data_IF_301527240802
#
_entry.id   IF_301527240802
#
_cell.length_a   1.000
_cell.length_b   1.000
_cell.length_c   1.000
_cell.angle_alpha   90.00
_cell.angle_beta   90.00
_cell.angle_gamma   90.00
#
_symmetry.space_group_name_H-M   'P 1'
#
loop_
_entity.id
_entity.type
_entity.pdbx_description
1 polymer ?
#
# COMPACT_ATOMS: atom_id res chain seq x y z
N UNK A 1 -24.25 -11.23 6.12
CA UNK A 1 -23.90 -10.24 5.71
C UNK A 1 -23.71 -10.35 7.16
N UNK A 2 -22.29 -9.32 7.89
CA UNK A 2 -22.03 -9.20 9.16
C UNK A 2 -22.28 -7.51 8.14
N UNK A 3 -23.43 -6.82 9.55
CA UNK A 3 -23.21 -5.52 9.31
C UNK A 3 -22.39 -4.70 10.47
N UNK A 4 -21.33 -4.52 10.10
CA UNK A 4 -20.00 -4.08 11.19
C UNK A 4 -19.89 -2.57 11.56
N UNK A 5 -21.58 -2.07 11.25
CA UNK A 5 -21.71 -0.51 11.74
C UNK A 5 -21.53 0.18 10.58
N UNK A 6 -21.81 1.53 11.09
CA UNK A 6 -20.86 2.45 10.16
C UNK A 6 -19.57 2.61 9.99
N UNK A 7 -19.11 3.27 8.96
CA UNK A 7 -17.51 3.14 8.93
C UNK A 7 -17.34 4.72 9.57
N UNK A 8 -16.34 5.08 10.29
CA UNK A 8 -15.63 6.45 11.05
C UNK A 8 -15.36 6.98 10.12
N UNK A 9 -14.75 6.11 8.53
CA UNK A 9 -14.25 7.23 7.60
C UNK A 9 -14.24 6.30 6.48
N UNK A 10 -14.45 6.51 5.18
CA UNK A 10 -14.17 6.43 3.85
C UNK A 10 -13.00 6.74 3.48
N UNK A 11 -12.19 5.96 2.40
CA UNK A 11 -11.09 6.45 1.73
C UNK A 11 -11.17 5.54 0.54
N UNK A 12 -11.10 6.53 -0.66
CA UNK A 12 -11.49 6.26 -2.00
C UNK A 12 -9.94 7.05 -2.84
N UNK A 13 -9.42 6.85 -4.14
CA UNK A 13 -8.75 7.22 -5.02
C UNK A 13 -8.71 8.69 -4.76
N UNK A 14 -7.44 9.10 -5.00
CA UNK A 14 -7.21 10.75 -5.03
C UNK A 14 -8.68 11.59 -6.12
N UNK A 15 -8.61 12.08 -6.49
CA UNK A 15 -9.35 13.41 -6.94
C UNK A 15 -8.86 14.00 -8.18
N UNK A 16 -7.35 14.20 -8.05
CA UNK A 16 -7.17 14.33 -9.75
C UNK A 16 -6.85 13.23 -10.65
N UNK A 17 -6.91 12.07 -10.21
CA UNK A 17 -6.57 10.86 -11.33
C UNK A 17 -7.62 10.20 -11.06
N UNK A 18 -9.03 10.13 -10.63
CA UNK A 18 -10.47 10.38 -10.68
C UNK A 18 -10.76 11.09 -11.74
N UNK A 19 -10.31 12.10 -11.86
CA UNK A 19 -10.94 12.95 -12.79
C UNK A 19 -10.06 13.24 -14.08
N UNK A 20 -9.07 13.07 -13.99
CA UNK A 20 -7.96 12.16 -15.18
C UNK A 20 -8.56 11.47 -16.03
N UNK A 21 -8.55 10.48 -15.25
CA UNK A 21 -9.68 9.33 -15.73
C UNK A 21 -11.15 8.96 -16.31
N UNK A 22 -11.93 10.23 -15.51
CA UNK A 22 -13.21 10.93 -16.17
C UNK A 22 -12.85 11.23 -17.48
N UNK A 23 -12.31 12.47 -17.57
CA UNK A 23 -11.88 13.39 -18.41
C UNK A 23 -10.97 12.78 -19.65
N UNK A 24 -10.36 11.72 -19.43
CA UNK A 24 -9.39 11.13 -20.23
C UNK A 24 -10.43 10.05 -21.11
N UNK A 25 -11.61 9.68 -20.40
CA UNK A 25 -12.85 8.69 -20.92
C UNK A 25 -13.54 9.09 -21.85
N UNK A 26 -14.39 10.37 -21.27
CA UNK A 26 -14.91 11.89 -21.94
C UNK A 26 -14.22 11.89 -23.52
N UNK A 27 -12.83 12.76 -23.33
CA UNK A 27 -12.32 12.82 -24.45
C UNK A 27 -12.09 11.71 -25.71
N UNK A 28 -11.58 10.58 -25.14
CA UNK A 28 -11.93 9.66 -25.92
C UNK A 28 -13.34 8.93 -26.49
N UNK A 29 -14.25 9.12 -25.85
CA UNK A 29 -15.76 9.07 -26.02
C UNK A 29 -15.89 9.88 -27.47
N UNK A 30 -15.71 11.44 -27.05
CA UNK A 30 -15.62 12.48 -28.35
C UNK A 30 -14.93 12.33 -29.39
N UNK A 31 -13.88 11.73 -29.17
CA UNK A 31 -12.95 11.19 -30.37
C UNK A 31 -13.72 9.94 -31.01
N UNK A 32 -13.97 9.12 -30.48
CA UNK A 32 -14.70 8.14 -30.97
C UNK A 32 -16.05 8.28 -32.20
N UNK A 33 -16.77 9.15 -31.54
CA UNK A 33 -17.78 10.13 -32.16
C UNK A 33 -17.57 10.53 -32.98
N UNK A 34 -16.70 11.24 -33.17
CA UNK A 34 -15.41 12.21 -34.47
C UNK A 34 -15.24 11.10 -35.21
N UNK A 35 -14.71 10.10 -35.04
CA UNK A 35 -14.10 8.82 -35.93
C UNK A 35 -15.70 8.35 -36.62
N UNK A 36 -16.72 8.07 -35.90
CA UNK A 36 -18.01 7.19 -36.72
C UNK A 36 -18.45 8.24 -37.05
N UNK A 37 -18.64 9.34 -37.02
CA UNK A 37 -18.77 10.40 -38.24
C UNK A 37 -18.71 10.89 -38.95
N UNK A 38 -16.99 10.58 -39.08
CA UNK A 38 -16.41 11.11 -40.61
C UNK A 38 -16.29 9.27 -41.17
N UNK A 39 -16.61 8.42 -40.53
CA UNK A 39 -16.74 7.29 -41.28
C UNK A 39 -17.97 7.61 -41.88
N UNK A 40 -19.17 7.95 -41.60
CA UNK A 40 -20.48 7.31 -41.98
C UNK A 40 -20.37 8.39 -43.33
N UNK A 41 -20.10 10.10 -43.23
CA UNK A 41 -19.99 10.50 -44.35
C UNK A 41 -19.17 10.32 -45.12
N UNK A 42 -18.25 9.71 -45.33
CA UNK A 42 -17.66 8.64 -46.19
C UNK A 42 -17.60 7.29 -46.53
N UNK A 43 -18.62 6.62 -45.69
CA UNK A 43 -19.07 5.35 -46.06
C UNK A 43 -19.32 4.89 -47.63
N UNK A 44 -19.92 5.78 -48.26
CA UNK A 44 -19.67 5.01 -49.87
C UNK A 44 -18.42 4.89 -50.63
N UNK A 45 -17.91 6.06 -50.69
CA UNK A 45 -16.49 6.11 -51.64
C UNK A 45 -15.49 5.47 -50.50
N UNK A 46 -15.58 4.70 -49.50
CA UNK A 46 -14.61 3.78 -48.38
C UNK A 46 -15.24 2.65 -49.40
N UNK A 47 -16.43 2.29 -49.21
CA UNK A 47 -16.72 1.00 -49.57
C UNK A 47 -16.82 0.55 -51.42
N UNK A 48 -17.16 1.74 -51.98
CA UNK A 48 -16.64 1.72 -53.40
C UNK A 48 -15.09 1.37 -53.69
N UNK A 49 -14.56 2.05 -52.56
CA UNK A 49 -12.81 1.86 -53.22
C UNK A 49 -12.37 0.51 -52.86
N UNK A 50 -12.62 0.50 -51.72
CA UNK A 50 -12.13 -0.78 -51.07
C UNK A 50 -12.87 -2.15 -50.43
N UNK A 51 -14.12 -2.22 -50.84
CA UNK A 51 -15.14 -3.00 -50.61
C UNK A 51 -15.73 -3.31 -49.23
N UNK A 52 -16.62 -4.08 -49.20
CA UNK A 52 -16.96 -4.43 -47.53
C UNK A 52 -16.27 -4.75 -46.89
N UNK A 53 -15.05 -5.69 -47.22
CA UNK A 53 -13.81 -6.10 -45.83
C UNK A 53 -13.37 -4.80 -45.43
N UNK A 54 -13.25 -4.10 -45.94
CA UNK A 54 -12.78 -2.39 -45.72
C UNK A 54 -13.32 -1.95 -44.53
N UNK A 55 -14.49 -1.87 -44.29
CA UNK A 55 -16.29 -1.53 -43.67
C UNK A 55 -16.15 -2.36 -42.72
N UNK A 56 -16.08 -3.52 -42.39
CA UNK A 56 -16.36 -4.85 -41.53
C UNK A 56 -14.87 -4.79 -40.74
N UNK A 57 -13.54 -4.41 -40.94
CA UNK A 57 -12.56 -4.03 -40.10
C UNK A 57 -12.73 -2.56 -39.52
N UNK A 58 -13.21 -1.40 -40.10
CA UNK A 58 -13.53 -0.32 -39.45
C UNK A 58 -13.97 -0.49 -38.57
N UNK A 59 -15.36 -1.04 -38.64
CA UNK A 59 -16.60 -1.66 -37.09
C UNK A 59 -15.76 -2.21 -36.00
N UNK A 60 -15.40 -2.89 -36.61
CA UNK A 60 -14.19 -4.51 -35.96
C UNK A 60 -12.71 -3.41 -34.58
N UNK A 61 -12.08 -2.52 -35.83
CA UNK A 61 -11.53 -1.36 -34.70
C UNK A 61 -12.12 -0.44 -34.21
N UNK A 62 -13.34 0.25 -34.26
CA UNK A 62 -13.80 0.37 -33.29
C UNK A 62 -14.52 0.25 -31.91
N UNK A 63 -14.77 -1.12 -32.42
CA UNK A 63 -15.14 -1.83 -31.26
C UNK A 63 -14.69 -1.86 -30.14
N UNK A 64 -13.00 -2.60 -30.80
CA UNK A 64 -11.60 -2.82 -29.69
C UNK A 64 -10.56 -1.54 -29.30
N UNK A 65 -11.39 -0.32 -29.54
CA UNK A 65 -11.12 0.96 -29.22
C UNK A 65 -12.42 1.31 -28.24
N UNK A 66 -13.89 0.35 -28.39
CA UNK A 66 -14.88 1.26 -27.29
C UNK A 66 -14.19 0.46 -26.04
N UNK A 67 -14.17 -0.96 -26.07
CA UNK A 67 -13.14 -1.71 -25.35
C UNK A 67 -12.21 -1.30 -24.56
N UNK A 68 -11.17 -0.59 -24.72
CA UNK A 68 -9.97 -0.48 -24.16
C UNK A 68 -10.67 0.81 -23.52
N UNK A 69 -11.52 1.80 -24.23
CA UNK A 69 -11.58 2.98 -23.70
C UNK A 69 -12.99 2.37 -22.24
N UNK A 70 -13.41 1.32 -22.27
CA UNK A 70 -14.54 0.74 -21.49
C UNK A 70 -13.72 0.24 -19.97
N UNK A 71 -12.79 -0.39 -20.51
CA UNK A 71 -11.61 -1.33 -19.51
C UNK A 71 -11.04 -0.94 -19.01
N UNK A 72 -9.98 0.08 -19.63
CA UNK A 72 -9.21 1.22 -18.36
C UNK A 72 -9.72 1.72 -16.94
N UNK A 73 -10.57 2.20 -17.05
CA UNK A 73 -11.74 3.33 -16.07
C UNK A 73 -11.81 2.16 -14.91
N UNK A 74 -12.33 1.00 -15.71
CA UNK A 74 -12.70 -0.43 -15.08
C UNK A 74 -11.47 -0.97 -14.18
N UNK A 75 -10.65 -1.47 -14.85
CA UNK A 75 -9.44 -1.57 -13.91
C UNK A 75 -8.65 -0.56 -12.87
N UNK A 76 -9.16 0.83 -13.43
CA UNK A 76 -8.68 1.34 -12.23
C UNK A 76 -9.58 1.44 -11.01
N UNK A 77 -11.08 1.27 -10.76
CA UNK A 77 -11.81 1.76 -9.82
C UNK A 77 -11.42 0.08 -9.52
N UNK A 78 -11.08 -0.81 -10.27
CA UNK A 78 -10.78 -2.39 -9.13
C UNK A 78 -9.18 -2.39 -8.76
N UNK A 79 -8.52 -1.44 -8.93
CA UNK A 79 -7.34 -1.55 -8.67
C UNK A 79 -7.17 -0.30 -7.72
N UNK A 80 -8.15 0.38 -7.22
CA UNK A 80 -8.00 1.00 -5.82
C UNK A 80 -9.54 1.67 -5.12
N UNK A 81 -9.99 0.47 -4.94
CA UNK A 81 -11.54 0.44 -4.51
C UNK A 81 -11.38 1.11 -2.98
N UNK A 82 -12.58 1.67 -2.78
CA UNK A 82 -12.66 2.45 -1.29
C UNK A 82 -12.40 1.62 -0.06
N UNK A 83 -11.68 1.92 0.96
CA UNK A 83 -11.00 1.63 1.97
C UNK A 83 -11.95 2.26 3.07
N UNK A 84 -12.44 1.43 4.22
CA UNK A 84 -13.46 1.77 4.62
C UNK A 84 -12.86 1.68 6.45
N UNK A 85 -12.75 2.54 7.07
CA UNK A 85 -12.15 2.70 8.69
C UNK A 85 -13.08 2.37 9.59
N UNK A 86 -13.00 1.22 10.75
CA UNK A 86 -13.71 1.19 11.64
C UNK A 86 -12.77 1.34 12.75
N UNK A 87 -13.81 1.27 14.34
CA UNK A 87 -12.51 1.61 15.04
C UNK A 87 -11.94 0.11 15.54
N UNK A 88 -12.05 -0.82 15.51
CA UNK A 88 -11.69 -2.44 15.38
C UNK A 88 -10.82 -2.90 14.28
N UNK A 89 -10.97 -2.33 12.70
CA UNK A 89 -10.45 -2.45 12.07
C UNK A 89 -10.82 -1.87 10.39
N UNK A 90 -10.71 -2.48 9.43
CA UNK A 90 -11.13 -1.76 7.78
C UNK A 90 -11.21 -3.10 7.22
N UNK A 91 -12.17 -2.28 6.12
CA UNK A 91 -12.79 -3.14 4.58
C UNK A 91 -11.60 -2.71 3.71
N UNK A 92 -11.72 -3.45 2.38
CA UNK A 92 -11.47 -3.13 1.41
C UNK A 92 -11.89 -3.36 0.07
N UNK A 93 -12.95 -2.64 -0.60
CA UNK A 93 -14.08 -2.94 -1.13
C UNK A 93 -15.40 -2.58 -0.36
N UNK A 94 -16.76 -2.52 -1.07
CA UNK A 94 -17.83 -2.71 -0.46
C UNK A 94 -18.58 -4.18 -0.09
N UNK A 95 -18.68 -4.09 1.01
CA UNK A 95 -19.37 -5.74 1.80
C UNK A 95 -18.10 -6.55 1.58
N UNK A 96 -17.24 -6.57 1.77
CA UNK A 96 -15.78 -7.54 2.18
C UNK A 96 -15.75 -7.15 3.83
N UNK A 97 -15.11 -8.58 3.69
CA UNK A 97 -14.45 -8.86 5.31
C UNK A 97 -13.91 -8.11 6.03
N UNK A 98 -14.37 -7.68 7.53
CA UNK A 98 -13.66 -6.95 8.12
C UNK A 98 -12.37 -7.82 8.45
N UNK A 99 -11.38 -6.72 8.43
CA UNK A 99 -9.90 -7.27 8.71
C UNK A 99 -9.69 -6.24 9.99
N UNK A 100 -9.32 -7.11 11.35
CA UNK A 100 -9.34 -6.54 12.66
C UNK A 100 -7.82 -6.31 12.98
N UNK A 101 -8.03 -4.88 13.33
CA UNK A 101 -6.54 -4.59 13.45
C UNK A 101 -5.57 -5.09 14.71
N UNK A 102 -5.95 -5.99 15.62
CA UNK A 102 -5.51 -6.82 16.82
C UNK A 102 -4.87 -8.18 16.08
N UNK A 103 -5.17 -8.74 14.87
CA UNK A 103 -4.96 -10.16 14.56
C UNK A 103 -4.30 -9.50 13.03
N UNK A 104 -4.06 -8.41 12.74
CA UNK A 104 -3.91 -8.15 11.17
C UNK A 104 -1.99 -8.46 10.77
N UNK A 105 -1.42 -9.06 10.47
CA UNK A 105 0.03 -9.01 10.14
C UNK A 105 -0.02 -8.18 8.41
N UNK A 106 1.04 -7.42 8.71
CA UNK A 106 0.79 -6.35 7.67
C UNK A 106 2.69 -5.41 7.48
N UNK A 107 2.73 -5.23 6.16
CA UNK A 107 4.34 -4.49 6.20
C UNK A 107 4.29 -3.82 4.95
N UNK A 108 4.77 -2.27 5.09
CA UNK A 108 4.98 -1.17 4.41
C UNK A 108 5.84 -1.93 3.51
N UNK A 109 5.89 -1.59 1.65
CA UNK A 109 6.98 -0.86 1.00
C UNK A 109 7.07 0.19 1.24
N UNK A 110 8.14 0.57 1.26
CA UNK A 110 8.99 2.12 1.79
C UNK A 110 8.71 2.84 0.02
N UNK A 111 8.37 4.00 -0.17
CA UNK A 111 8.52 4.58 -1.31
C UNK A 111 10.21 5.06 -1.13
N UNK A 112 10.66 4.64 -2.47
CA UNK A 112 12.10 4.76 -2.62
C UNK A 112 12.76 6.23 -3.92
N UNK A 113 11.37 6.13 -4.66
CA UNK A 113 11.87 7.15 -5.58
C UNK A 113 11.27 8.96 -5.39
N UNK A 114 12.33 9.41 -5.18
CA UNK A 114 11.91 10.80 -4.90
C UNK A 114 10.49 11.63 -4.92
N UNK A 115 10.38 11.58 -6.33
CA UNK A 115 9.17 11.84 -6.44
C UNK A 115 7.37 11.73 -6.57
N UNK A 116 7.69 9.75 -5.97
CA UNK A 116 6.86 9.24 -5.64
C UNK A 116 6.78 9.28 -3.90
N UNK A 117 7.64 9.72 -3.49
CA UNK A 117 7.65 9.89 -1.78
C UNK A 117 7.10 11.22 -1.27
N UNK A 118 6.89 12.31 -2.40
CA UNK A 118 5.97 13.57 -2.27
C UNK A 118 4.64 12.99 -2.13
N UNK A 119 3.88 12.08 -2.74
CA UNK A 119 3.02 11.30 -2.64
C UNK A 119 2.36 10.84 -2.01
N UNK A 120 2.99 9.54 -1.35
CA UNK A 120 3.27 8.55 0.21
C UNK A 120 4.57 8.12 0.13
N UNK A 121 4.69 7.92 1.49
CA UNK A 121 5.83 7.47 2.18
C UNK A 121 6.57 5.87 1.94
N UNK A 122 4.99 5.58 1.33
CA UNK A 122 5.18 4.03 1.14
C UNK A 122 4.10 3.78 -0.44
N UNK A 123 4.69 2.67 -1.09
CA UNK A 123 4.17 2.47 -2.50
C UNK A 123 2.80 1.24 -2.05
N UNK A 124 2.69 0.40 -1.24
CA UNK A 124 2.04 -0.68 -0.97
C UNK A 124 2.06 -1.27 0.50
N UNK A 125 0.87 -1.39 0.67
CA UNK A 125 0.49 -2.32 2.29
C UNK A 125 0.12 -3.44 1.71
N UNK A 126 1.46 -4.58 2.34
CA UNK A 126 0.72 -5.65 2.09
C UNK A 126 -0.10 -5.95 3.42
N UNK A 127 -1.16 -7.09 3.72
CA UNK A 127 -1.43 -7.60 4.75
C UNK A 127 -2.36 -9.29 4.84
N UNK A 128 -1.93 -9.56 5.95
CA UNK A 128 -3.31 -10.95 6.01
C UNK A 128 -4.50 -10.46 6.01
N UNK A 129 -5.21 -10.99 5.26
CA UNK A 129 -6.60 -11.16 5.58
C UNK A 129 -7.19 -12.37 6.36
N UNK A 130 -8.36 -12.17 6.58
CA UNK A 130 -8.80 -13.37 7.99
C UNK A 130 -8.54 -14.72 7.71
N UNK A 131 -8.57 -15.06 6.49
CA UNK A 131 -7.78 -16.75 5.81
C UNK A 131 -6.40 -16.41 5.70
N UNK A 132 -5.66 -15.85 6.48
CA UNK A 132 -4.17 -16.06 6.37
C UNK A 132 -3.64 -15.88 5.02
N UNK A 133 -4.71 -15.22 4.02
CA UNK A 133 -3.56 -15.18 2.95
C UNK A 133 -3.25 -13.31 2.58
N UNK A 134 -2.16 -13.28 1.75
CA UNK A 134 -1.39 -11.83 1.58
C UNK A 134 -2.22 -11.37 0.69
N UNK A 135 -2.82 -10.39 0.68
CA UNK A 135 -3.65 -9.22 -0.13
C UNK A 135 -2.74 -7.96 -0.17
N UNK A 136 -2.63 -7.24 -1.28
CA UNK A 136 -2.72 -6.07 -1.21
C UNK A 136 -3.04 -4.63 -1.42
N UNK A 137 -2.82 -3.23 -0.95
CA UNK A 137 -2.99 -1.85 -1.70
C UNK A 137 -2.68 -1.27 -1.86
N UNK A 138 -2.45 -0.83 -3.26
CA UNK A 138 -1.53 -0.20 -4.02
C UNK A 138 -1.65 1.33 -3.22
N UNK A 139 -0.64 2.44 -2.34
CA UNK A 139 -1.34 3.18 -1.96
C UNK A 139 -1.44 4.37 -2.99
N UNK A 140 -0.66 4.33 -3.97
CA UNK A 140 -0.43 5.36 -4.98
C UNK A 140 -1.55 6.07 -5.46
N UNK A 141 -2.56 5.20 -5.43
CA UNK A 141 -3.93 5.97 -5.69
C UNK A 141 -4.68 6.43 -4.85
N UNK A 142 -4.01 6.50 -3.66
CA UNK A 142 -4.96 7.15 -2.17
C UNK A 142 -4.22 8.58 -2.00
N UNK A 143 -5.26 9.42 -1.11
CA UNK A 143 -4.60 10.35 -0.68
C UNK A 143 -3.62 10.37 0.54
N UNK A 144 -2.39 11.49 0.81
CA UNK A 144 -1.66 11.34 1.31
C UNK A 144 -1.61 10.73 2.54
N UNK A 145 -2.69 11.12 3.38
CA UNK A 145 -3.50 10.76 4.52
C UNK A 145 -4.56 9.78 4.44
N UNK A 146 -4.49 8.53 3.76
CA UNK A 146 -5.77 8.18 3.39
C UNK A 146 -5.45 6.84 4.01
N UNK A 147 -4.38 6.79 4.84
CA UNK A 147 -3.29 5.60 5.55
C UNK A 147 -3.58 5.68 6.85
N UNK A 148 -3.37 6.64 7.62
CA UNK A 148 -3.14 7.89 8.75
C UNK A 148 -4.04 6.96 10.22
N UNK A 149 -5.74 6.66 9.20
CA UNK A 149 -6.12 5.99 10.31
C UNK A 149 -6.20 4.53 10.42
N UNK A 150 -5.70 3.60 9.53
CA UNK A 150 -4.82 2.33 9.76
C UNK A 150 -3.66 2.58 10.42
N UNK A 151 -2.63 2.94 10.85
CA UNK A 151 -1.61 3.07 11.42
C UNK A 151 -2.22 3.68 13.24
N UNK A 152 -2.71 4.98 12.96
CA UNK A 152 -3.03 5.43 14.30
C UNK A 152 -3.56 4.38 15.09
N UNK A 153 -5.28 3.84 14.43
CA UNK A 153 -6.18 2.64 15.14
C UNK A 153 -5.48 1.29 15.35
N UNK A 154 -4.52 1.16 14.39
CA UNK A 154 -3.61 -0.04 14.40
C UNK A 154 -2.71 0.04 15.82
N UNK A 155 -2.05 1.01 16.05
CA UNK A 155 -1.34 1.46 17.65
C UNK A 155 -1.81 1.59 18.51
N UNK A 156 -3.07 2.03 18.57
CA UNK A 156 -3.88 2.25 19.19
C UNK A 156 -4.33 1.10 20.34
N UNK A 157 -4.77 0.14 19.01
CA UNK A 157 -5.15 -1.41 19.79
C UNK A 157 -4.14 -2.30 20.05
N UNK A 158 -3.02 -2.07 19.76
CA UNK A 158 -1.99 -3.37 19.91
C UNK A 158 -1.24 -2.84 21.01
N UNK A 159 -0.58 -1.24 21.28
CA UNK A 159 0.65 -0.91 22.00
C UNK A 159 0.49 -1.40 23.51
N UNK A 160 -1.20 -0.87 24.11
CA UNK A 160 -1.42 -1.15 25.08
C UNK A 160 -0.89 -2.79 25.46
N UNK A 161 -1.11 -3.69 24.50
CA UNK A 161 -0.88 -5.01 24.82
C UNK A 161 0.89 -5.38 24.95
N UNK A 162 1.18 -4.85 24.14
CA UNK A 162 2.89 -4.82 23.38
C UNK A 162 3.41 -4.26 24.81
N UNK A 163 3.30 -3.26 25.28
CA UNK A 163 3.67 -2.47 26.24
C UNK A 163 3.32 -3.38 27.72
N UNK A 164 2.34 -3.57 27.95
CA UNK A 164 2.51 -4.70 29.28
C UNK A 164 3.11 -5.89 29.18
N UNK A 165 2.99 -6.50 28.03
CA UNK A 165 4.46 -7.96 28.04
C UNK A 165 5.73 -7.29 28.63
N UNK A 166 6.16 -5.96 27.40
CA UNK A 166 7.40 -5.39 27.89
C UNK A 166 7.51 -5.44 29.41
N UNK A 167 6.58 -4.52 30.02
CA UNK A 167 6.96 -4.36 31.35
C UNK A 167 6.43 -5.07 32.34
N UNK A 168 5.87 -6.44 32.01
CA UNK A 168 6.52 -7.99 32.59
C UNK A 168 7.86 -8.48 32.59
N UNK A 169 8.88 -7.81 31.52
CA UNK A 169 9.62 -8.79 31.73
C UNK A 169 10.02 -9.60 30.08
N UNK A 170 8.58 -9.35 29.70
CA UNK A 170 8.63 -9.97 28.25
C UNK A 170 9.46 -9.54 27.17
N UNK A 171 9.08 -9.55 25.97
CA UNK A 171 9.86 -9.33 24.85
C UNK A 171 8.69 -9.32 23.65
N UNK A 172 8.91 -8.15 22.47
CA UNK A 172 7.93 -8.78 22.01
C UNK A 172 8.93 -8.33 19.97
N UNK A 173 8.61 -9.30 19.67
CA UNK A 173 9.37 -9.58 18.18
C UNK A 173 8.87 -9.21 17.14
N UNK A 174 9.73 -8.46 16.33
CA UNK A 174 8.87 -7.78 14.75
C UNK A 174 9.92 -8.72 13.83
N UNK A 175 9.30 -8.51 12.68
CA UNK A 175 10.23 -9.32 11.56
C UNK A 175 10.19 -8.26 11.04
N UNK A 176 11.86 -8.39 10.17
CA UNK A 176 12.37 -7.45 9.46
C UNK A 176 13.30 -7.94 7.81
N UNK A 177 13.15 -7.27 6.87
CA UNK A 177 14.06 -7.37 5.70
C UNK A 177 14.44 -6.47 5.15
N UNK A 178 15.98 -6.60 4.96
CA UNK A 178 17.01 -5.77 4.01
C UNK A 178 16.68 -6.12 3.29
N UNK A 179 16.13 -5.84 1.71
CA UNK A 179 16.50 -6.37 -0.02
C UNK A 179 17.17 -5.93 -0.21
N UNK A 180 18.79 -6.26 -0.84
CA UNK A 180 19.48 -6.19 -1.74
C UNK A 180 19.09 -5.29 -2.88
N UNK A 181 17.64 -6.06 -3.46
CA UNK A 181 16.84 -5.65 -4.83
C UNK A 181 15.69 -4.67 -4.37
N UNK A 182 15.54 -4.17 -5.18
CA UNK A 182 14.46 -3.12 -5.53
C UNK A 182 13.06 -3.94 -5.52
N UNK A 183 11.74 -3.67 -4.41
CA UNK A 183 10.89 -4.22 -4.13
C UNK A 183 9.90 -3.55 -5.39
N UNK A 184 9.76 -4.90 -6.74
CA UNK A 184 8.25 -3.86 -7.25
C UNK A 184 6.85 -3.72 -6.27
N UNK A 185 5.99 -2.59 -6.09
CA UNK A 185 4.93 -1.90 -5.77
C UNK A 185 4.13 -3.39 -6.15
N UNK A 186 3.98 -3.98 -7.26
CA UNK A 186 2.83 -4.86 -7.31
C UNK A 186 3.59 -6.41 -7.34
N UNK A 187 4.49 -6.66 -6.53
CA UNK A 187 5.14 -7.89 -6.24
C UNK A 187 4.40 -8.98 -6.23
N UNK A 188 5.15 -10.46 -6.95
CA UNK A 188 4.43 -11.82 -6.46
C UNK A 188 4.09 -12.63 -5.35
N UNK A 189 3.00 -12.53 -4.77
CA UNK A 189 2.70 -13.00 -3.33
C UNK A 189 3.82 -14.06 -3.09
N UNK A 190 4.81 -14.85 -4.12
CA UNK A 190 5.56 -15.79 -3.16
C UNK A 190 6.61 -15.40 -2.97
N UNK A 191 6.94 -14.10 -3.81
CA UNK A 191 8.34 -12.92 -2.94
C UNK A 191 8.01 -12.78 -2.17
N UNK A 192 6.86 -12.11 -1.65
CA UNK A 192 6.58 -11.75 0.03
C UNK A 192 6.90 -12.77 0.55
N UNK A 193 5.95 -14.08 0.41
CA UNK A 193 6.26 -15.07 1.62
C UNK A 193 7.92 -15.16 1.81
N UNK A 194 8.36 -15.79 0.86
CA UNK A 194 9.91 -15.85 1.08
C UNK A 194 10.67 -14.95 1.39
N UNK A 195 9.96 -13.53 1.72
CA UNK A 195 11.52 -12.15 2.17
C UNK A 195 10.70 -12.09 3.94
N UNK A 196 9.46 -12.54 4.19
CA UNK A 196 9.04 -12.29 5.45
C UNK A 196 9.51 -13.85 5.98
N UNK A 197 9.92 -15.13 5.27
CA UNK A 197 10.46 -16.25 6.09
C UNK A 197 11.74 -16.05 6.22
N UNK A 198 12.56 -15.32 5.40
CA UNK A 198 14.26 -14.87 5.69
C UNK A 198 14.33 -13.69 6.11
N UNK A 199 13.20 -12.96 7.06
CA UNK A 199 13.12 -12.31 7.56
C UNK A 199 14.36 -12.30 8.83
N UNK A 200 15.29 -11.14 9.41
CA UNK A 200 15.84 -11.06 10.82
C UNK A 200 14.81 -10.53 11.78
N UNK A 201 15.26 -10.99 12.90
CA UNK A 201 14.05 -10.36 14.39
C UNK A 201 14.99 -9.28 15.23
N UNK A 202 13.75 -8.39 15.32
CA UNK A 202 14.17 -7.57 16.08
C UNK A 202 13.19 -7.49 17.58
N UNK A 203 14.27 -7.58 18.67
CA UNK A 203 13.89 -8.15 19.61
C UNK A 203 13.23 -6.89 20.46
N UNK A 204 12.22 -6.23 21.30
CA UNK A 204 11.96 -5.34 22.07
C UNK A 204 11.87 -5.52 23.58
N UNK A 205 12.62 -5.58 24.32
CA UNK A 205 12.61 -5.32 26.02
C UNK A 205 12.82 -4.17 26.60
N UNK A 206 12.37 -4.32 27.89
CA UNK A 206 12.58 -3.29 28.87
C UNK A 206 13.53 -1.88 28.92
N UNK A 207 14.76 -3.24 28.70
CA UNK A 207 16.11 -2.48 28.80
C UNK A 207 16.89 -2.76 27.80
N UNK A 208 16.71 -3.29 26.34
CA UNK A 208 17.65 -2.80 25.27
C UNK A 208 16.44 -3.37 24.04
N UNK A 209 16.86 -3.10 22.84
CA UNK A 209 16.30 -3.88 21.69
C UNK A 209 17.33 -4.53 21.43
N UNK A 210 17.43 -5.67 20.44
CA UNK A 210 18.04 -6.78 19.82
C UNK A 210 18.10 -6.63 18.02
N UNK A 211 18.98 -6.09 17.55
CA UNK A 211 18.90 -6.47 16.25
C UNK A 211 19.57 -7.99 15.62
N UNK A 212 18.89 -8.89 15.48
CA UNK A 212 19.35 -9.93 14.99
C UNK A 212 19.79 -10.92 16.53
N UNK A 213 22.12 -10.19 16.47
CA UNK A 213 22.12 -10.81 17.95
C UNK A 213 22.76 -9.55 18.30
N UNK A 214 22.92 -8.79 17.74
CA UNK A 214 23.32 -7.25 18.50
C UNK A 214 22.55 -6.57 19.38
N UNK A 215 22.78 -6.50 20.71
CA UNK A 215 22.44 -5.78 21.43
C UNK A 215 22.45 -4.24 22.04
N UNK A 216 21.34 -3.76 22.02
CA UNK A 216 21.45 -1.89 22.52
C UNK A 216 20.73 -1.42 23.36
N UNK A 217 21.06 -1.16 24.27
CA UNK A 217 20.67 -0.79 25.38
C UNK A 217 20.10 0.43 25.36
N UNK A 218 18.99 0.97 26.11
CA UNK A 218 18.41 2.41 25.77
C UNK A 218 19.33 3.53 26.51
N UNK A 219 20.03 3.07 28.17
CA UNK A 219 20.63 4.09 28.53
C UNK A 219 21.75 4.47 27.73
N UNK A 220 22.08 3.72 26.50
CA UNK A 220 23.27 3.61 25.84
C UNK A 220 23.25 4.74 24.75
N UNK A 221 22.39 4.63 24.37
CA UNK A 221 22.61 4.32 22.76
C UNK A 221 20.94 5.06 22.45
N UNK A 222 20.77 6.04 21.05
CA UNK A 222 19.27 6.73 20.71
C UNK A 222 19.40 6.08 19.42
N UNK A 223 18.03 5.29 19.42
CA UNK A 223 17.23 4.53 18.68
C UNK A 223 16.50 5.54 17.79
N UNK A 224 16.27 5.55 16.58
CA UNK A 224 15.04 5.81 16.12
C UNK A 224 14.89 5.09 14.71
N UNK A 225 13.65 5.10 14.51
CA UNK A 225 12.81 4.21 13.83
C UNK A 225 11.87 4.92 12.34
N UNK A 226 11.75 4.82 11.34
CA UNK A 226 10.17 5.02 10.40
C UNK A 226 10.33 3.90 9.31
N UNK A 227 9.16 5.03 8.52
CA UNK A 227 9.23 3.75 7.44
C UNK A 227 10.37 2.84 6.66
N UNK A 228 10.70 1.97 6.98
CA UNK A 228 11.82 1.65 6.12
C UNK A 228 13.22 1.88 6.59
N UNK A 229 13.44 2.63 7.90
CA UNK A 229 14.77 2.92 8.01
C UNK A 229 15.05 2.66 9.32
N UNK A 230 15.86 2.29 10.01
CA UNK A 230 16.11 2.28 11.13
C UNK A 230 17.83 2.36 11.85
N UNK A 231 17.93 3.56 12.71
CA UNK A 231 19.26 4.52 13.09
C UNK A 231 19.15 4.05 14.37
N UNK A 232 20.74 3.47 14.60
CA UNK A 232 21.15 3.47 16.05
C UNK A 232 22.48 4.28 16.14
N UNK A 233 22.74 5.32 16.86
CA UNK A 233 23.58 6.30 17.07
C UNK A 233 23.83 5.67 18.85
N UNK A 234 25.61 6.51 18.94
CA UNK A 234 25.91 6.49 19.94
C UNK A 234 25.33 7.73 20.79
N UNK A 235 26.14 8.00 22.32
CA UNK A 235 26.10 9.09 22.76
C UNK A 235 26.83 10.30 22.14
N UNK A 236 27.58 10.32 21.25
CA UNK A 236 28.13 11.34 20.11
C UNK A 236 27.42 11.87 19.18
N UNK A 237 26.04 11.16 18.72
CA UNK A 237 25.40 11.11 17.84
C UNK A 237 25.68 10.23 16.67
N UNK A 238 27.00 9.78 16.54
CA UNK A 238 27.89 9.18 15.30
C UNK A 238 26.84 7.81 15.26
N UNK A 239 26.35 7.59 14.12
CA UNK A 239 25.33 5.92 13.82
C UNK A 239 26.54 5.09 13.54
N UNK A 240 25.94 3.72 14.45
CA UNK A 240 26.72 2.82 14.28
C UNK A 240 26.04 1.92 13.81
N UNK A 241 24.44 2.18 13.96
CA UNK A 241 23.47 1.11 12.97
C UNK A 241 23.07 1.87 11.61
N UNK A 242 22.77 1.66 10.72
CA UNK A 242 22.00 2.20 9.75
C UNK A 242 21.25 1.45 8.63
N UNK A 243 19.84 0.75 8.80
CA UNK A 243 19.44 0.16 8.22
C UNK A 243 19.05 1.15 7.05
N UNK A 244 18.94 0.67 5.82
CA UNK A 244 18.99 1.50 4.57
C UNK A 244 17.57 1.84 4.49
N UNK A 245 17.16 2.78 3.48
CA UNK A 245 15.40 3.31 3.78
C UNK A 245 14.46 2.30 3.24
N UNK A 246 15.10 0.89 2.35
CA UNK A 246 14.49 0.11 1.86
C UNK A 246 13.95 -1.34 2.49
N UNK A 247 14.34 -1.12 4.22
CA UNK A 247 14.27 -2.03 4.99
C UNK A 247 12.37 -2.49 5.18
N UNK A 248 12.12 -3.84 5.34
CA UNK A 248 10.52 -4.21 5.53
C UNK A 248 10.79 -4.57 6.97
N UNK A 249 9.55 -3.76 7.53
CA UNK A 249 9.64 -3.73 8.78
C UNK A 249 8.35 -4.49 8.93
N UNK A 250 7.96 -5.56 9.65
CA UNK A 250 6.97 -5.61 10.20
C UNK A 250 6.04 -5.06 11.06
N UNK A 251 4.39 -4.92 11.20
CA UNK A 251 3.84 -4.08 11.46
C UNK A 251 4.45 -2.51 12.65
N UNK A 252 5.22 -1.91 11.63
CA UNK A 252 6.26 -0.97 11.81
C UNK A 252 5.96 0.54 12.73
N UNK A 253 4.59 0.56 12.60
CA UNK A 253 3.99 1.65 13.19
C UNK A 253 4.42 1.15 14.77
N UNK A 254 3.74 0.09 15.18
CA UNK A 254 3.88 -0.27 16.67
C UNK A 254 5.02 -0.65 16.93
N UNK A 255 5.95 -0.50 16.26
CA UNK A 255 8.00 -0.51 16.65
C UNK A 255 7.90 0.61 17.02
N UNK A 256 7.82 1.81 15.70
CA UNK A 256 7.90 3.35 16.20
C UNK A 256 7.19 3.73 17.55
N UNK A 257 6.09 3.12 17.57
CA UNK A 257 5.87 3.97 18.77
C UNK A 257 6.60 3.16 20.39
N UNK A 258 6.62 2.17 20.34
CA UNK A 258 7.44 1.46 21.37
C UNK A 258 8.51 2.28 21.66
N UNK A 259 9.46 1.88 20.35
CA UNK A 259 10.86 2.94 20.25
C UNK A 259 10.96 4.33 20.73
N UNK A 260 9.86 5.40 20.49
CA UNK A 260 9.64 6.55 20.92
C UNK A 260 9.23 6.25 22.68
N UNK A 261 8.51 5.61 23.08
CA UNK A 261 8.71 5.43 24.72
C UNK A 261 9.60 5.07 24.87
N UNK A 262 10.63 3.83 24.93
CA UNK A 262 11.47 3.39 25.50
C UNK A 262 12.77 4.47 25.23
N UNK A 263 12.89 4.80 24.44
CA UNK A 263 14.02 5.16 23.94
C UNK A 263 14.21 7.00 24.06
N UNK A 264 12.98 7.37 24.62
CA UNK A 264 12.84 9.25 24.88
C UNK A 264 13.05 8.80 26.61
N UNK A 265 13.37 7.76 27.69
CA UNK A 265 13.37 7.90 29.22
C UNK A 265 15.09 8.23 28.98
#
# INVERSE_FOLDING_TARGET
MENYGKPKKTVGMKLYPKTLTILNFLLFIFFMLGLTKEFINNFERIYERNGISSVFFLIGFDLVLLLIALGIPYIMIKLYPKIYYYEDGFTVGKNKEKVLYEKVDYFFIPNQHPALYAMNRFTTIWYKNNDNKWKFISAMGYPKKGFDLFQEDFVKINYPKAMKEIENGGTVEFLFNNPKKLIPALGKKKFIEKKLNQAMKIKVSKENIVFDNEVYEWDKYKITTNLGTIVVKDKDDKAILALPSRALIHKVNLLVAIIDKLGNN
#
